data_IF_987326424407
#
_entry.id   IF_987326424407
#
_cell.length_a   1.000
_cell.length_b   1.000
_cell.length_c   1.000
_cell.angle_alpha   90.00
_cell.angle_beta   90.00
_cell.angle_gamma   90.00
#
_symmetry.space_group_name_H-M   'P 1'
#
loop_
_entity.id
_entity.type
_entity.pdbx_description
1 polymer ?
#
# COMPACT_ATOMS: atom_id res chain seq x y z
N UNK A 1 -19.65 -7.37 -14.64
CA UNK A 1 -21.06 -8.20 -14.06
C UNK A 1 -21.31 -9.52 -13.73
N UNK A 2 -20.54 -10.15 -14.62
CA UNK A 2 -20.28 -11.77 -13.46
C UNK A 2 -20.01 -11.81 -12.43
N UNK A 3 -19.11 -10.98 -11.96
CA UNK A 3 -18.77 -11.23 -10.27
C UNK A 3 -19.31 -10.58 -9.48
N UNK A 4 -20.42 -9.88 -9.83
CA UNK A 4 -21.60 -8.92 -9.12
C UNK A 4 -22.55 -9.12 -8.90
N UNK A 5 -22.82 -10.07 -10.02
CA UNK A 5 -24.19 -10.72 -10.23
C UNK A 5 -25.22 -9.96 -10.90
N UNK A 6 -24.68 -8.23 -11.40
CA UNK A 6 -25.95 -7.74 -11.43
C UNK A 6 -25.89 -7.67 -12.97
N UNK A 7 -27.03 -6.92 -13.84
CA UNK A 7 -27.21 -6.13 -15.07
C UNK A 7 -25.94 -5.32 -14.96
N UNK A 8 -25.78 -4.70 -15.95
CA UNK A 8 -25.08 -3.35 -16.30
C UNK A 8 -25.44 -2.15 -15.80
N UNK A 9 -26.96 -1.89 -16.05
CA UNK A 9 -27.85 -0.39 -16.25
C UNK A 9 -27.97 -0.65 -14.35
N UNK A 10 -28.12 -1.75 -13.67
CA UNK A 10 -28.29 -1.75 -12.18
C UNK A 10 -26.96 -1.95 -11.82
N UNK A 11 -25.49 -2.15 -12.08
CA UNK A 11 -24.24 -1.63 -11.63
C UNK A 11 -24.48 0.02 -11.54
N UNK A 12 -24.39 0.27 -12.99
CA UNK A 12 -24.14 1.62 -13.47
C UNK A 12 -25.62 2.98 -12.96
N UNK A 13 -26.62 2.20 -12.54
CA UNK A 13 -27.81 2.90 -11.69
C UNK A 13 -27.43 2.95 -10.04
N UNK A 14 -26.35 2.13 -9.77
CA UNK A 14 -26.01 2.06 -8.47
C UNK A 14 -24.91 2.89 -8.12
N UNK A 15 -24.26 2.60 -8.98
CA UNK A 15 -22.67 3.31 -8.78
C UNK A 15 -22.52 4.46 -9.60
N UNK A 16 -23.16 4.38 -10.43
CA UNK A 16 -22.86 5.55 -11.50
C UNK A 16 -22.08 5.09 -12.70
N UNK A 17 -20.97 5.35 -12.67
CA UNK A 17 -20.16 5.54 -14.02
C UNK A 17 -19.02 4.66 -13.39
N UNK A 18 -17.94 3.62 -14.83
CA UNK A 18 -16.87 3.16 -14.20
C UNK A 18 -15.93 3.95 -13.43
N UNK A 19 -15.63 5.19 -13.89
CA UNK A 19 -14.73 6.11 -13.19
C UNK A 19 -15.44 6.09 -11.21
N UNK A 20 -17.13 6.26 -11.51
CA UNK A 20 -17.20 6.41 -9.34
C UNK A 20 -16.92 4.71 -9.26
N UNK A 21 -17.25 3.94 -9.95
CA UNK A 21 -17.45 2.08 -9.17
C UNK A 21 -15.45 2.50 -8.88
N UNK A 22 -14.46 2.93 -9.50
CA UNK A 22 -13.45 2.66 -9.59
C UNK A 22 -12.54 3.69 -8.03
N UNK A 23 -12.86 4.64 -8.31
CA UNK A 23 -12.81 5.45 -6.95
C UNK A 23 -13.70 5.04 -6.11
N UNK A 24 -14.91 4.36 -5.68
CA UNK A 24 -15.00 3.90 -4.48
C UNK A 24 -14.08 2.42 -4.20
N UNK A 25 -13.88 1.95 -5.02
CA UNK A 25 -12.78 1.11 -4.90
C UNK A 25 -11.72 1.06 -4.27
N UNK A 26 -10.92 1.94 -4.86
CA UNK A 26 -9.91 2.57 -4.58
C UNK A 26 -10.16 3.16 -2.63
N UNK A 27 -10.82 4.00 -2.71
CA UNK A 27 -11.49 4.23 -1.04
C UNK A 27 -11.94 2.83 0.07
N UNK A 28 -12.51 2.34 -0.88
CA UNK A 28 -12.35 0.82 0.18
C UNK A 28 -11.47 0.44 0.00
N UNK A 29 -10.20 -0.08 -0.36
CA UNK A 29 -9.31 -0.79 -0.61
C UNK A 29 -8.17 0.23 0.70
N UNK A 30 -7.96 1.76 0.38
CA UNK A 30 -7.46 1.99 1.55
C UNK A 30 -8.05 2.06 2.89
N UNK A 31 -9.50 2.13 3.29
CA UNK A 31 -10.12 1.76 4.05
C UNK A 31 -9.96 0.69 4.84
N UNK A 32 -9.74 -0.04 4.22
CA UNK A 32 -9.01 -1.98 4.80
C UNK A 32 -7.57 -1.66 4.61
N UNK A 33 -6.85 -1.29 4.29
CA UNK A 33 -5.02 -1.01 4.02
C UNK A 33 -5.11 -0.50 5.68
N UNK A 34 -5.38 0.88 5.77
CA UNK A 34 -4.60 1.54 7.18
C UNK A 34 -5.17 0.60 8.64
N UNK A 35 -6.07 -0.05 8.83
CA UNK A 35 -6.30 -0.95 9.77
C UNK A 35 -5.17 -1.93 10.03
N UNK A 36 -4.65 -2.70 9.01
CA UNK A 36 -3.67 -3.44 8.95
C UNK A 36 -2.56 -2.79 9.10
N UNK A 37 -2.07 -1.72 8.40
CA UNK A 37 -0.70 -0.84 8.55
C UNK A 37 -0.94 -0.57 10.32
N UNK A 38 -1.48 0.30 10.81
CA UNK A 38 -1.65 -0.15 12.42
C UNK A 38 -1.61 -1.51 13.48
N UNK A 39 -2.16 -2.31 12.68
CA UNK A 39 -2.03 -3.34 13.53
C UNK A 39 -0.55 -4.26 13.47
N UNK A 40 0.00 -3.71 12.44
CA UNK A 40 1.99 -4.29 11.87
C UNK A 40 2.17 -3.46 13.14
N UNK A 41 2.54 -2.05 13.36
CA UNK A 41 2.57 -1.65 14.25
C UNK A 41 2.50 -1.52 15.67
N UNK A 42 1.40 -2.43 15.72
CA UNK A 42 1.01 -2.25 17.32
C UNK A 42 1.36 -3.03 18.20
N UNK A 43 2.45 -2.33 19.12
CA UNK A 43 2.88 -2.87 20.72
C UNK A 43 4.44 -3.22 19.48
N UNK A 44 4.80 -2.93 18.77
CA UNK A 44 6.31 -3.30 18.19
C UNK A 44 6.83 -2.15 18.08
N UNK A 45 8.49 -2.32 18.12
CA UNK A 45 9.76 -1.29 17.39
C UNK A 45 9.09 -0.78 15.70
N UNK A 46 10.09 0.40 15.24
CA UNK A 46 9.67 0.38 14.17
C UNK A 46 10.53 -0.71 13.14
N UNK A 47 11.42 -1.57 13.38
CA UNK A 47 11.79 -2.55 12.66
C UNK A 47 11.11 -3.78 13.06
N UNK A 48 10.59 -4.26 14.10
CA UNK A 48 9.86 -5.02 13.98
C UNK A 48 8.28 -4.99 13.10
N UNK A 49 7.80 -3.65 13.01
CA UNK A 49 6.61 -3.49 12.30
C UNK A 49 7.21 -3.63 10.67
N UNK A 50 8.13 -2.54 10.42
CA UNK A 50 8.83 -3.12 8.99
C UNK A 50 9.16 -4.43 8.47
N UNK A 51 9.67 -5.05 9.48
CA UNK A 51 10.00 -6.67 9.09
C UNK A 51 8.55 -7.28 9.04
N UNK A 52 7.57 -7.17 9.56
CA UNK A 52 5.96 -7.99 8.91
C UNK A 52 5.75 -7.62 8.20
N UNK A 53 5.71 -5.57 7.86
CA UNK A 53 5.05 -5.44 6.39
C UNK A 53 6.02 -6.43 5.20
N UNK A 54 6.95 -6.19 5.10
CA UNK A 54 8.24 -6.54 3.84
C UNK A 54 8.15 -8.16 4.12
N UNK A 55 8.53 -9.02 5.23
CA UNK A 55 7.78 -10.59 4.98
C UNK A 55 6.65 -10.68 4.78
N UNK A 56 5.97 -10.01 4.89
CA UNK A 56 4.19 -10.45 4.35
C UNK A 56 4.29 -10.03 2.52
N UNK A 57 4.73 -8.87 2.20
CA UNK A 57 4.76 -9.07 1.19
C UNK A 57 5.74 -9.84 0.37
N UNK A 58 6.86 -10.41 0.97
CA UNK A 58 7.45 -11.45 0.20
C UNK A 58 7.07 -12.83 0.03
N UNK A 59 6.41 -13.01 0.73
CA UNK A 59 5.37 -13.96 1.28
C UNK A 59 4.41 -14.37 0.27
N UNK A 60 3.44 -13.32 0.31
CA UNK A 60 2.14 -12.94 -0.81
C UNK A 60 2.10 -11.52 -1.04
N UNK A 61 2.17 -11.22 -2.54
CA UNK A 61 1.78 -10.22 -2.85
C UNK A 61 0.23 -9.98 -3.23
N UNK A 62 -0.70 -10.23 -2.23
CA UNK A 62 -2.12 -10.01 -2.72
C UNK A 62 -2.32 -11.17 -3.43
N UNK A 63 -1.65 -12.56 -3.65
CA UNK A 63 -2.33 -13.17 -3.85
C UNK A 63 -1.18 -13.30 -5.83
N UNK A 64 -0.79 -12.23 -5.82
CA UNK A 64 -0.13 -11.92 -7.41
C UNK A 64 -0.53 -10.43 -7.55
N UNK A 65 -1.87 -10.32 -6.84
CA UNK A 65 -2.86 -8.93 -7.69
C UNK A 65 -2.00 -7.45 -7.42
N UNK A 66 -1.21 -7.84 -6.42
CA UNK A 66 -0.23 -6.09 -6.43
C UNK A 66 -0.37 -5.77 -5.21
N UNK A 67 -0.64 -4.40 -5.85
CA UNK A 67 -1.15 -2.85 -4.79
C UNK A 67 -1.90 -2.15 -5.87
N UNK A 68 -3.49 -2.46 -5.21
CA UNK A 68 -4.26 -1.36 -6.21
C UNK A 68 -3.90 0.25 -6.23
N UNK A 69 -3.00 0.96 -5.43
CA UNK A 69 -2.60 2.42 -5.80
C UNK A 69 -1.46 2.08 -6.19
N UNK A 70 -0.23 1.42 -6.26
CA UNK A 70 1.23 1.37 -7.12
C UNK A 70 0.48 1.18 -8.56
N UNK A 71 -0.46 -0.16 -8.17
CA UNK A 71 -0.84 -0.34 -9.99
C UNK A 71 -1.29 0.66 -10.51
N UNK A 72 -1.99 1.22 -10.15
CA UNK A 72 -3.53 2.05 -9.93
C UNK A 72 -2.91 3.64 -10.53
N UNK A 73 -1.74 4.01 -9.81
CA UNK A 73 -1.28 5.34 -10.39
C UNK A 73 -0.11 5.14 -11.53
N UNK A 74 0.36 4.15 -11.77
CA UNK A 74 1.48 3.52 -12.93
C UNK A 74 0.63 3.21 -14.35
N UNK A 75 -1.10 2.72 -14.28
CA UNK A 75 -1.56 2.35 -15.51
C UNK A 75 -2.42 3.87 -15.47
N UNK A 76 -3.31 4.48 -14.63
CA UNK A 76 -4.27 5.57 -15.08
C UNK A 76 -3.07 6.70 -15.34
N UNK A 77 -2.81 6.91 -16.30
CA UNK A 77 -2.23 8.02 -17.32
C UNK A 77 -3.41 9.31 -17.67
N UNK A 78 -4.54 8.81 -17.76
CA UNK A 78 -5.70 9.85 -18.28
C UNK A 78 -7.13 9.19 -18.41
N UNK A 79 -7.28 8.64 -17.53
CA UNK A 79 -8.57 8.17 -17.05
C UNK A 79 -9.08 8.67 -16.19
N UNK A 80 -9.63 9.99 -16.29
CA UNK A 80 -10.76 10.36 -15.28
C UNK A 80 -10.61 11.04 -14.29
N UNK A 81 -11.24 12.42 -13.82
CA UNK A 81 -10.29 13.45 -12.75
C UNK A 81 -10.68 12.52 -11.32
N UNK A 82 -11.69 11.67 -11.21
CA UNK A 82 -12.07 11.33 -10.32
C UNK A 82 -11.05 10.16 -9.67
N UNK A 83 -10.88 9.51 -10.82
CA UNK A 83 -10.26 7.92 -10.14
C UNK A 83 -8.97 8.51 -9.87
N UNK A 84 -8.15 9.21 -10.57
CA UNK A 84 -6.50 9.84 -10.62
C UNK A 84 -6.59 10.48 -9.08
N UNK A 85 -7.61 11.44 -8.64
CA UNK A 85 -7.84 12.10 -7.37
C UNK A 85 -7.74 10.85 -6.00
N UNK A 86 -8.92 10.20 -6.54
CA UNK A 86 -9.34 9.24 -5.55
C UNK A 86 -7.56 8.41 -5.11
N UNK A 87 -6.82 8.19 -6.03
CA UNK A 87 -5.22 7.34 -5.98
C UNK A 87 -4.83 8.29 -5.45
N UNK A 88 -4.47 9.86 -5.93
CA UNK A 88 -3.72 10.29 -4.68
C UNK A 88 -3.90 11.08 -3.62
N UNK A 89 -5.40 11.11 -3.28
CA UNK A 89 -6.02 10.96 -1.98
C UNK A 89 -5.31 9.23 -1.08
N UNK A 90 -5.71 8.70 -1.63
CA UNK A 90 -4.74 7.22 -1.39
C UNK A 90 -4.19 7.15 -0.65
N UNK A 91 -3.00 7.60 -1.50
CA UNK A 91 -1.28 7.65 -1.35
C UNK A 91 -1.02 8.57 -0.27
N UNK A 92 -2.07 10.32 -0.19
CA UNK A 92 -1.71 10.89 1.07
C UNK A 92 -2.44 10.03 1.96
N UNK A 93 -3.84 9.70 2.73
CA UNK A 93 -3.82 8.75 3.09
C UNK A 93 -2.84 8.13 4.12
N UNK A 94 -2.47 7.27 3.41
CA UNK A 94 -1.00 5.96 3.60
C UNK A 94 0.09 6.90 4.23
N UNK A 95 0.43 7.42 3.49
CA UNK A 95 1.60 8.18 3.88
C UNK A 95 1.34 8.59 5.29
N UNK A 96 0.05 9.67 5.22
CA UNK A 96 0.02 10.34 6.89
C UNK A 96 -0.03 9.84 7.78
N UNK A 97 -0.44 8.11 7.75
CA UNK A 97 -0.96 7.21 8.89
C UNK A 97 0.57 6.28 9.13
N UNK A 98 1.31 6.65 7.79
CA UNK A 98 2.77 5.77 8.24
C UNK A 98 3.78 6.89 8.97
N UNK A 99 3.38 7.96 8.50
CA UNK A 99 4.13 9.57 9.14
C UNK A 99 3.99 9.39 10.53
N UNK A 100 2.09 9.24 10.93
CA UNK A 100 1.87 9.17 12.63
C UNK A 100 2.61 7.90 13.20
N UNK A 101 2.35 7.08 12.88
CA UNK A 101 2.47 5.74 13.28
C UNK A 101 4.37 5.70 13.15
N UNK A 102 5.19 5.96 12.07
CA UNK A 102 6.67 5.89 12.58
C UNK A 102 7.24 7.23 14.08
N UNK A 103 6.47 8.47 14.02
CA UNK A 103 6.49 9.09 14.78
C UNK A 103 6.25 8.82 16.51
N UNK A 104 5.38 7.70 16.55
CA UNK A 104 5.00 7.24 17.69
C UNK A 104 5.97 6.37 18.45
N UNK A 105 6.71 5.68 16.98
CA UNK A 105 7.32 3.66 17.55
C UNK A 105 8.86 4.51 17.56
N UNK A 106 9.34 5.71 17.08
CA UNK A 106 10.65 6.03 16.51
C UNK A 106 10.75 7.57 16.67
N UNK A 107 10.15 8.59 17.70
CA UNK A 107 10.34 9.96 17.85
C UNK A 107 11.85 10.54 17.31
N UNK A 108 12.89 9.73 17.98
CA UNK A 108 14.23 10.74 17.83
C UNK A 108 14.90 10.09 16.54
N UNK A 109 14.67 8.83 16.25
CA UNK A 109 15.07 8.61 14.78
C UNK A 109 14.75 9.23 13.61
N UNK A 110 13.63 7.82 12.92
CA UNK A 110 12.85 8.74 11.95
C UNK A 110 11.79 9.26 12.22
N UNK A 111 11.11 9.40 13.28
CA UNK A 111 10.27 9.85 13.35
C UNK A 111 10.41 11.58 13.42
N UNK A 112 11.70 11.76 13.54
CA UNK A 112 12.43 12.78 13.12
C UNK A 112 11.91 13.76 12.01
N UNK A 113 11.82 13.44 11.18
CA UNK A 113 11.64 13.21 9.33
C UNK A 113 10.38 12.34 9.41
N UNK A 114 9.04 12.49 9.58
CA UNK A 114 8.13 11.18 9.67
C UNK A 114 7.43 11.24 8.27
N UNK A 115 7.53 12.25 7.49
CA UNK A 115 6.86 12.24 5.81
C UNK A 115 7.88 11.68 5.12
N UNK A 116 9.00 11.90 5.41
CA UNK A 116 10.45 11.35 4.48
C UNK A 116 10.43 10.15 4.88
N UNK A 117 10.54 9.46 5.95
CA UNK A 117 10.20 7.41 6.49
C UNK A 117 8.96 7.30 5.88
N UNK A 118 7.87 8.33 5.78
CA UNK A 118 6.85 7.47 4.92
C UNK A 118 6.83 6.67 4.15
N UNK A 119 7.41 7.81 3.28
CA UNK A 119 8.03 8.09 1.58
C UNK A 119 8.90 6.89 1.52
N UNK A 120 10.02 6.58 2.00
CA UNK A 120 10.91 5.76 2.01
C UNK A 120 10.15 4.32 2.46
N UNK A 121 9.44 4.19 2.99
CA UNK A 121 8.65 3.05 3.52
C UNK A 121 7.61 2.72 2.23
N UNK A 122 6.91 3.43 1.79
CA UNK A 122 5.88 3.20 0.64
C UNK A 122 6.83 2.92 -0.41
N UNK A 123 7.80 3.56 -0.78
CA UNK A 123 8.99 2.76 -1.81
C UNK A 123 9.37 1.95 -1.93
N UNK A 124 9.97 1.11 -0.93
CA UNK A 124 10.34 -0.17 -0.61
C UNK A 124 8.84 -1.25 -0.35
N UNK A 125 7.88 -0.87 0.17
CA UNK A 125 6.66 -1.56 -0.55
C UNK A 125 6.35 -1.43 -1.89
N UNK A 126 6.86 -0.29 -2.44
CA UNK A 126 6.00 -1.03 -3.79
C UNK A 126 7.40 -1.64 -4.56
N UNK A 127 8.64 -1.17 -4.70
CA UNK A 127 9.42 -1.92 -4.88
C UNK A 127 9.57 -3.73 -4.78
N UNK A 128 9.23 -3.80 -3.29
CA UNK A 128 9.28 -5.17 -3.17
C UNK A 128 8.21 -6.18 -3.42
N UNK A 129 7.01 -5.78 -4.16
CA UNK A 129 5.77 -6.04 -4.57
C UNK A 129 6.26 -5.88 -6.17
N UNK A 130 7.04 -4.90 -6.78
CA UNK A 130 7.66 -5.14 -8.34
C UNK A 130 8.50 -6.32 -8.18
N UNK A 131 9.54 -6.71 -7.60
CA UNK A 131 10.71 -7.51 -7.24
C UNK A 131 9.96 -8.53 -6.72
N UNK A 132 8.81 -9.29 -6.36
CA UNK A 132 7.88 -10.27 -6.28
C UNK A 132 7.53 -10.88 -7.40
N UNK A 133 7.28 -9.65 -8.66
CA UNK A 133 6.64 -10.17 -9.99
C UNK A 133 7.53 -10.14 -11.21
N UNK A 134 9.67 -10.04 -11.05
CA UNK A 134 10.41 -9.75 -11.47
C UNK A 134 10.65 -11.40 -12.55
N UNK A 135 10.53 -12.46 -11.84
CA UNK A 135 10.99 -13.58 -12.27
C UNK A 135 12.18 -14.41 -10.99
N UNK A 136 12.78 -13.38 -10.52
CA UNK A 136 13.81 -13.57 -9.38
C UNK A 136 13.49 -14.73 -8.31
N UNK A 137 14.26 -15.35 -7.53
CA UNK A 137 14.09 -16.48 -6.99
C UNK A 137 13.64 -15.79 -5.42
N UNK A 138 12.50 -16.47 -4.81
CA UNK A 138 12.10 -16.10 -3.40
C UNK A 138 12.74 -15.96 -3.02
N UNK A 139 13.96 -16.59 -2.80
CA UNK A 139 14.81 -16.43 -1.31
C UNK A 139 15.85 -15.34 -1.66
N UNK A 140 16.04 -14.59 -2.79
CA UNK A 140 16.37 -13.27 -3.49
C UNK A 140 15.54 -12.56 -2.51
N UNK A 141 14.23 -12.45 -3.24
CA UNK A 141 13.05 -11.08 -2.68
C UNK A 141 12.98 -11.19 -0.95
N UNK A 142 13.14 -12.51 -0.13
CA UNK A 142 13.24 -12.26 1.23
C UNK A 142 14.57 -11.66 1.52
N UNK A 143 15.58 -12.17 1.43
CA UNK A 143 16.64 -11.59 1.70
C UNK A 143 16.60 -10.08 1.66
N UNK A 144 16.13 -9.40 0.45
CA UNK A 144 15.94 -7.84 0.25
C UNK A 144 15.07 -7.45 1.12
N UNK A 145 13.52 -8.04 1.29
CA UNK A 145 12.87 -7.43 2.38
C UNK A 145 13.52 -7.13 3.64
N UNK A 146 14.13 -8.28 4.54
CA UNK A 146 14.86 -8.03 5.72
C UNK A 146 15.88 -7.19 5.92
N UNK A 147 16.60 -6.88 4.21
CA UNK A 147 17.59 -6.06 4.97
C UNK A 147 17.13 -4.56 4.45
N UNK A 148 15.45 -4.17 4.04
CA UNK A 148 14.99 -2.71 4.00
C UNK A 148 14.55 -2.85 5.33
N UNK A 149 13.77 -3.87 5.82
CA UNK A 149 13.70 -3.63 7.67
C UNK A 149 14.62 -2.72 8.48
N UNK A 150 16.06 -3.62 8.15
CA UNK A 150 17.09 -3.70 8.80
C UNK A 150 17.82 -1.70 8.82
N UNK A 151 17.31 -1.65 7.50
CA UNK A 151 17.80 -0.47 7.01
C UNK A 151 17.25 0.96 7.46
N UNK A 152 15.55 0.44 7.14
CA UNK A 152 14.46 1.50 7.47
C UNK A 152 14.20 1.48 9.22
N UNK A 153 14.37 0.38 9.81
CA UNK A 153 14.02 -0.15 10.86
C UNK A 153 14.88 0.83 12.15
N UNK A 154 16.00 1.33 11.71
CA UNK A 154 17.26 1.65 12.77
C UNK A 154 17.86 0.25 13.62
N UNK A 155 18.00 0.84 14.43
CA UNK A 155 19.35 -0.36 15.33
C UNK A 155 17.89 -1.29 16.71
#
# INVERSE_FOLDING_TARGET
>A
MRATGLSRSSLYGSFGNKDAVLRLAIERYVDWQIPEIEKAFRGRSLRQALERIFDGIARSNNEGKGCLLVNGVNELHDEGADALEALHAGFARVAAKLAELVRAVDPSGRGAMPELAAAEIMTAIAGLRTLQRSGLPRSIVRKTARRYAELLGGE
#
